data_IF_910975811795
#
_entry.id   IF_910975811795
#
_cell.length_a   1.000
_cell.length_b   1.000
_cell.length_c   1.000
_cell.angle_alpha   90.00
_cell.angle_beta   90.00
_cell.angle_gamma   90.00
#
_symmetry.space_group_name_H-M   'P 1'
#
loop_
_entity.id
_entity.type
_entity.pdbx_description
1 polymer ?
2 polymer ?
3 non-polymer ?
4 water ?
#
# COMPACT_ATOMS: atom_id res chain seq x y z
N UNK A 9 15.93 28.02 -7.90
CA UNK A 9 15.05 27.00 -7.34
C UNK A 9 15.41 26.67 -5.89
N UNK A 10 14.38 26.56 -5.05
CA UNK A 10 14.55 26.26 -3.63
C UNK A 10 15.14 24.87 -3.42
N UNK A 11 16.06 24.77 -2.46
CA UNK A 11 16.71 23.50 -2.15
C UNK A 11 16.21 22.95 -0.81
N UNK A 12 15.94 21.65 -0.78
CA UNK A 12 15.50 20.99 0.45
C UNK A 12 16.45 19.84 0.81
N UNK A 13 17.11 19.97 1.97
CA UNK A 13 18.06 18.98 2.50
C UNK A 13 19.11 18.50 1.48
N UNK A 14 19.55 19.42 0.63
CA UNK A 14 20.57 19.13 -0.38
C UNK A 14 20.05 18.59 -1.70
N UNK A 15 18.79 18.91 -2.01
CA UNK A 15 18.18 18.49 -3.27
C UNK A 15 17.39 19.63 -3.91
N UNK A 16 17.66 19.87 -5.19
CA UNK A 16 17.03 20.96 -5.94
C UNK A 16 15.61 20.61 -6.39
N UNK A 17 14.64 21.41 -5.95
CA UNK A 17 13.24 21.25 -6.36
C UNK A 17 12.86 22.31 -7.38
N UNK A 18 12.90 21.93 -8.66
CA UNK A 18 12.54 22.84 -9.73
C UNK A 18 11.03 22.80 -10.02
N UNK A 19 10.25 23.27 -9.04
CA UNK A 19 8.78 23.28 -9.13
C UNK A 19 8.21 24.69 -9.24
N UNK A 20 9.02 25.69 -8.88
CA UNK A 20 8.65 27.10 -9.04
C UNK A 20 8.34 27.45 -10.49
N UNK A 21 7.66 28.60 -10.73
CA UNK A 21 7.21 29.56 -9.72
C UNK A 21 5.91 29.18 -9.01
N UNK A 22 5.16 28.22 -9.58
CA UNK A 22 3.85 27.84 -9.06
C UNK A 22 3.90 27.25 -7.66
N UNK A 23 4.92 26.45 -7.39
CA UNK A 23 5.04 25.76 -6.10
C UNK A 23 6.25 26.24 -5.31
N UNK A 24 5.98 26.72 -4.10
CA UNK A 24 7.01 27.28 -3.23
C UNK A 24 6.79 26.82 -1.80
N UNK A 25 7.59 27.36 -0.88
CA UNK A 25 7.41 27.10 0.56
C UNK A 25 7.50 25.60 0.87
N UNK A 26 8.69 25.06 0.59
CA UNK A 26 8.93 23.62 0.64
C UNK A 26 9.59 23.17 1.94
N UNK A 27 9.07 22.09 2.51
CA UNK A 27 9.65 21.49 3.72
C UNK A 27 9.55 19.97 3.67
N UNK A 28 10.65 19.31 4.02
CA UNK A 28 10.79 17.85 3.99
C UNK A 28 9.69 17.13 4.78
N UNK A 29 9.09 16.11 4.16
CA UNK A 29 8.17 15.21 4.85
C UNK A 29 8.80 13.84 5.06
N UNK A 30 9.22 13.23 3.95
CA UNK A 30 9.84 11.90 3.95
C UNK A 30 10.60 11.64 2.68
N UNK A 31 11.18 10.45 2.56
CA UNK A 31 11.95 10.06 1.39
C UNK A 31 12.00 8.55 1.19
N UNK A 32 12.23 8.13 -0.05
CA UNK A 32 12.41 6.72 -0.38
C UNK A 32 13.77 6.44 -1.00
N UNK A 33 13.86 5.37 -1.77
CA UNK A 33 15.11 4.96 -2.42
C UNK A 33 15.57 5.93 -3.50
N UNK A 34 14.60 6.51 -4.22
CA UNK A 34 14.89 7.37 -5.36
C UNK A 34 13.95 8.57 -5.42
N UNK A 35 13.52 9.03 -4.26
CA UNK A 35 12.61 10.16 -4.18
C UNK A 35 12.54 10.83 -2.83
N UNK A 36 12.13 12.09 -2.84
CA UNK A 36 11.85 12.85 -1.64
C UNK A 36 10.49 13.55 -1.77
N UNK A 37 9.71 13.51 -0.68
CA UNK A 37 8.41 14.17 -0.64
C UNK A 37 8.43 15.38 0.29
N UNK A 38 7.77 16.45 -0.15
CA UNK A 38 7.71 17.71 0.59
C UNK A 38 6.30 18.30 0.61
N UNK A 39 5.98 19.03 1.67
CA UNK A 39 4.79 19.86 1.69
C UNK A 39 5.15 21.13 0.93
N UNK A 40 4.18 21.73 0.26
CA UNK A 40 4.40 22.96 -0.52
C UNK A 40 3.12 23.78 -0.64
N UNK A 41 3.27 25.03 -1.05
CA UNK A 41 2.13 25.90 -1.29
C UNK A 41 1.98 26.11 -2.79
N UNK A 42 0.75 25.92 -3.26
CA UNK A 42 0.41 26.10 -4.67
C UNK A 42 -0.12 27.53 -4.88
N UNK A 43 0.72 28.35 -5.49
CA UNK A 43 0.43 29.78 -5.72
C UNK A 43 -0.73 30.05 -6.68
N UNK A 44 -1.12 29.04 -7.46
CA UNK A 44 -2.23 29.18 -8.41
C UNK A 44 -3.59 28.94 -7.76
N UNK A 45 -3.76 27.76 -7.16
CA UNK A 45 -5.04 27.39 -6.54
C UNK A 45 -5.15 27.84 -5.08
N UNK A 46 -4.12 28.53 -4.59
CA UNK A 46 -4.05 29.02 -3.22
C UNK A 46 -4.35 27.91 -2.20
N UNK A 47 -3.63 26.80 -2.33
CA UNK A 47 -3.82 25.62 -1.50
C UNK A 47 -2.46 24.95 -1.20
N UNK A 48 -2.37 24.30 -0.05
CA UNK A 48 -1.17 23.53 0.31
C UNK A 48 -1.19 22.17 -0.36
N UNK A 49 -0.08 21.78 -0.98
CA UNK A 49 0.03 20.51 -1.69
C UNK A 49 1.23 19.67 -1.22
N UNK A 50 1.31 18.43 -1.71
CA UNK A 50 2.51 17.62 -1.54
C UNK A 50 3.19 17.44 -2.90
N UNK A 51 4.50 17.57 -2.94
CA UNK A 51 5.27 17.35 -4.17
C UNK A 51 6.34 16.29 -3.97
N UNK A 52 6.32 15.29 -4.85
CA UNK A 52 7.26 14.18 -4.80
C UNK A 52 8.22 14.30 -5.98
N UNK A 53 9.50 14.50 -5.68
CA UNK A 53 10.56 14.47 -6.69
C UNK A 53 11.06 13.05 -6.86
N UNK A 54 10.94 12.54 -8.08
CA UNK A 54 11.36 11.18 -8.44
C UNK A 54 12.51 11.22 -9.46
N UNK A 55 13.59 10.48 -9.16
CA UNK A 55 14.74 10.37 -10.07
C UNK A 55 15.04 8.90 -10.37
N UNK A 56 14.28 8.30 -11.31
CA UNK A 56 14.34 6.85 -11.51
C UNK A 56 15.12 6.36 -12.74
N UNK A 57 15.57 7.28 -13.59
CA UNK A 57 15.93 6.93 -14.96
C UNK A 57 17.24 6.15 -15.17
N UNK A 58 18.06 6.07 -14.13
CA UNK A 58 19.28 5.26 -14.21
C UNK A 58 19.06 3.81 -13.76
N UNK A 59 17.83 3.49 -13.36
CA UNK A 59 17.53 2.17 -12.83
C UNK A 59 16.25 1.58 -13.42
N UNK A 60 16.40 0.44 -14.08
CA UNK A 60 15.31 -0.21 -14.80
C UNK A 60 14.10 -0.53 -13.92
N UNK A 61 14.35 -1.03 -12.71
CA UNK A 61 13.25 -1.37 -11.82
C UNK A 61 12.56 -0.11 -11.27
N UNK A 62 13.35 0.91 -10.95
CA UNK A 62 12.80 2.21 -10.54
C UNK A 62 11.86 2.75 -11.62
N UNK A 63 12.29 2.63 -12.88
CA UNK A 63 11.47 3.07 -14.02
C UNK A 63 10.15 2.31 -14.12
N UNK A 64 10.21 0.98 -13.98
CA UNK A 64 9.01 0.13 -14.02
C UNK A 64 8.01 0.52 -12.93
N UNK A 65 8.50 0.62 -11.70
CA UNK A 65 7.64 0.98 -10.56
C UNK A 65 7.05 2.37 -10.72
N UNK A 66 7.87 3.31 -11.22
CA UNK A 66 7.42 4.68 -11.47
C UNK A 66 6.32 4.74 -12.54
N UNK A 67 6.52 4.02 -13.64
CA UNK A 67 5.53 3.97 -14.71
C UNK A 67 4.22 3.35 -14.23
N UNK A 68 4.32 2.22 -13.51
CA UNK A 68 3.14 1.55 -12.95
C UNK A 68 2.36 2.48 -12.04
N UNK A 69 3.06 3.18 -11.14
CA UNK A 69 2.46 4.12 -10.21
C UNK A 69 1.70 5.22 -10.95
N UNK A 70 2.37 5.85 -11.92
CA UNK A 70 1.76 6.95 -12.67
C UNK A 70 0.50 6.49 -13.41
N UNK A 71 0.61 5.40 -14.17
CA UNK A 71 -0.53 4.89 -14.95
C UNK A 71 -1.74 4.58 -14.07
N UNK A 72 -1.49 3.87 -12.97
CA UNK A 72 -2.57 3.45 -12.07
C UNK A 72 -3.21 4.65 -11.40
N UNK A 73 -2.40 5.51 -10.81
CA UNK A 73 -2.92 6.70 -10.11
C UNK A 73 -3.72 7.64 -11.02
N UNK A 74 -3.29 7.80 -12.27
CA UNK A 74 -4.03 8.64 -13.21
C UNK A 74 -5.39 8.06 -13.62
N UNK A 75 -5.48 6.73 -13.63
CA UNK A 75 -6.71 6.04 -13.99
C UNK A 75 -7.69 6.01 -12.82
N UNK A 76 -7.18 5.71 -11.62
CA UNK A 76 -8.00 5.59 -10.41
C UNK A 76 -8.56 6.94 -9.93
N UNK A 77 -9.81 6.92 -9.47
CA UNK A 77 -10.43 8.11 -8.86
C UNK A 77 -11.27 7.64 -7.69
N UNK A 78 -10.70 7.74 -6.49
CA UNK A 78 -11.39 7.31 -5.28
C UNK A 78 -10.89 8.15 -4.12
N UNK A 79 -11.79 8.49 -3.20
CA UNK A 79 -11.47 9.31 -2.03
C UNK A 79 -10.37 8.73 -1.14
N UNK A 80 -10.24 7.41 -1.13
CA UNK A 80 -9.27 6.72 -0.26
C UNK A 80 -8.03 6.24 -1.01
N UNK A 81 -7.82 6.80 -2.21
CA UNK A 81 -6.61 6.54 -2.99
C UNK A 81 -6.03 7.87 -3.44
N UNK A 82 -4.74 8.05 -3.20
CA UNK A 82 -4.08 9.30 -3.58
C UNK A 82 -4.16 9.52 -5.10
N UNK A 83 -4.49 10.75 -5.48
CA UNK A 83 -4.55 11.13 -6.90
C UNK A 83 -3.28 11.82 -7.33
N UNK A 84 -3.14 12.07 -8.62
CA UNK A 84 -2.06 12.92 -9.13
C UNK A 84 -2.72 14.17 -9.72
N UNK A 85 -2.37 15.32 -9.17
CA UNK A 85 -2.98 16.59 -9.57
C UNK A 85 -2.25 17.26 -10.72
N UNK A 86 -0.95 17.02 -10.82
CA UNK A 86 -0.10 17.68 -11.80
C UNK A 86 1.21 16.91 -11.86
N UNK A 87 1.87 16.95 -13.01
CA UNK A 87 3.20 16.37 -13.15
C UNK A 87 4.12 17.39 -13.81
N UNK A 88 5.26 17.64 -13.18
CA UNK A 88 6.25 18.56 -13.72
C UNK A 88 7.46 17.78 -14.18
N UNK A 89 7.81 17.97 -15.44
CA UNK A 89 9.05 17.44 -16.02
C UNK A 89 9.48 18.33 -17.19
N UNK A 90 10.70 18.10 -17.68
CA UNK A 90 11.30 18.93 -18.72
C UNK A 90 10.59 18.82 -20.07
N UNK A 91 10.60 19.90 -20.88
CA UNK A 91 9.94 19.92 -22.18
C UNK A 91 10.49 18.90 -23.20
N UNK A 92 11.72 18.44 -23.00
CA UNK A 92 12.35 17.46 -23.90
C UNK A 92 12.85 16.24 -23.14
N UNK A 93 12.78 15.08 -23.79
CA UNK A 93 13.13 13.80 -23.15
C UNK A 93 14.58 13.73 -22.63
N UNK A 94 15.52 14.27 -23.40
CA UNK A 94 16.93 14.31 -22.97
C UNK A 94 17.13 15.14 -21.70
N UNK A 95 16.41 16.26 -21.62
CA UNK A 95 16.51 17.16 -20.46
C UNK A 95 15.84 16.59 -19.21
N UNK A 96 14.93 15.62 -19.39
CA UNK A 96 14.21 15.05 -18.27
C UNK A 96 15.07 14.09 -17.43
N UNK A 97 15.45 14.53 -16.24
CA UNK A 97 16.22 13.71 -15.31
C UNK A 97 15.38 13.41 -14.07
N UNK A 98 14.42 14.28 -13.81
CA UNK A 98 13.58 14.19 -12.61
C UNK A 98 12.12 14.33 -13.00
N UNK A 99 11.25 13.77 -12.19
CA UNK A 99 9.83 13.95 -12.36
C UNK A 99 9.23 14.44 -11.05
N UNK A 100 8.43 15.49 -11.12
CA UNK A 100 7.76 16.02 -9.94
C UNK A 100 6.29 15.67 -9.99
N UNK A 101 5.84 14.91 -9.00
CA UNK A 101 4.44 14.52 -8.89
C UNK A 101 3.76 15.36 -7.81
N UNK A 102 2.75 16.12 -8.22
CA UNK A 102 2.02 16.98 -7.29
C UNK A 102 0.74 16.28 -6.86
N UNK A 103 0.55 16.17 -5.55
CA UNK A 103 -0.59 15.48 -4.97
C UNK A 103 -1.21 16.29 -3.84
N UNK A 104 -2.40 15.86 -3.39
CA UNK A 104 -3.03 16.41 -2.19
C UNK A 104 -2.08 16.27 -1.00
N UNK A 105 -2.02 17.30 -0.16
CA UNK A 105 -1.18 17.26 1.01
C UNK A 105 -1.77 16.35 2.08
N UNK A 106 -1.01 15.31 2.42
CA UNK A 106 -1.32 14.45 3.55
C UNK A 106 -0.20 14.62 4.56
N UNK A 107 -0.53 15.18 5.72
CA UNK A 107 0.47 15.61 6.71
C UNK A 107 1.36 14.50 7.26
N UNK A 108 0.86 13.27 7.28
CA UNK A 108 1.56 12.16 7.90
C UNK A 108 1.16 10.83 7.27
N UNK A 109 1.64 9.72 7.83
CA UNK A 109 1.17 8.40 7.42
C UNK A 109 0.99 7.54 8.66
N UNK A 110 0.41 6.35 8.49
CA UNK A 110 0.14 5.48 9.63
C UNK A 110 1.41 5.00 10.33
N UNK A 111 2.47 4.77 9.56
CA UNK A 111 3.77 4.39 10.12
C UNK A 111 4.26 5.43 11.14
N UNK A 112 4.35 6.70 10.70
CA UNK A 112 4.80 7.79 11.58
C UNK A 112 3.84 7.99 12.75
N UNK A 113 2.55 7.88 12.47
CA UNK A 113 1.52 8.08 13.49
C UNK A 113 1.65 7.06 14.62
N UNK A 114 1.87 5.80 14.26
CA UNK A 114 1.99 4.72 15.24
C UNK A 114 3.29 4.79 16.05
N UNK A 115 4.29 5.47 15.51
CA UNK A 115 5.55 5.68 16.23
C UNK A 115 5.39 6.73 17.33
N UNK A 116 4.34 7.54 17.24
CA UNK A 116 4.17 8.71 18.10
C UNK A 116 2.98 8.64 19.07
N UNK A 117 1.97 7.82 18.77
CA UNK A 117 0.79 7.76 19.65
C UNK A 117 0.00 6.45 19.58
N UNK A 118 -0.68 6.14 20.69
CA UNK A 118 -1.60 5.02 20.76
C UNK A 118 -2.97 5.44 20.24
N UNK A 119 -3.55 4.63 19.36
CA UNK A 119 -4.83 4.94 18.75
C UNK A 119 -6.01 4.44 19.56
N UNK A 120 -7.02 5.28 19.71
CA UNK A 120 -8.31 4.88 20.28
C UNK A 120 -9.00 3.88 19.34
N UNK A 121 -9.89 3.06 19.90
CA UNK A 121 -10.71 2.13 19.11
C UNK A 121 -11.50 2.84 18.00
N UNK A 122 -11.96 4.05 18.28
CA UNK A 122 -12.68 4.87 17.29
C UNK A 122 -11.82 5.18 16.06
N UNK A 123 -10.56 5.57 16.28
CA UNK A 123 -9.63 5.83 15.19
C UNK A 123 -9.27 4.56 14.42
N UNK A 124 -9.01 3.47 15.13
CA UNK A 124 -8.67 2.18 14.50
C UNK A 124 -9.81 1.73 13.57
N UNK A 125 -11.03 1.86 14.06
CA UNK A 125 -12.23 1.46 13.31
C UNK A 125 -12.41 2.29 12.05
N UNK A 126 -12.27 3.62 12.20
CA UNK A 126 -12.43 4.54 11.08
C UNK A 126 -11.32 4.38 10.04
N UNK A 127 -10.09 4.17 10.50
CA UNK A 127 -8.97 3.93 9.59
C UNK A 127 -9.12 2.61 8.85
N UNK A 128 -9.52 1.56 9.57
CA UNK A 128 -9.73 0.26 8.93
C UNK A 128 -10.82 0.34 7.87
N UNK A 129 -11.92 1.03 8.20
CA UNK A 129 -13.01 1.23 7.24
C UNK A 129 -12.51 1.85 5.94
N UNK A 130 -11.72 2.92 6.04
CA UNK A 130 -11.20 3.63 4.85
C UNK A 130 -10.23 2.81 4.03
N UNK A 131 -9.35 2.06 4.71
CA UNK A 131 -8.45 1.13 4.05
C UNK A 131 -9.26 0.14 3.22
N UNK A 132 -10.28 -0.45 3.81
CA UNK A 132 -11.08 -1.47 3.11
C UNK A 132 -11.96 -0.87 2.02
N UNK A 133 -12.43 0.36 2.22
CA UNK A 133 -13.21 1.09 1.23
C UNK A 133 -12.35 1.39 -0.01
N UNK A 134 -11.13 1.85 0.22
CA UNK A 134 -10.15 2.06 -0.86
C UNK A 134 -9.82 0.76 -1.56
N UNK A 135 -9.61 -0.30 -0.78
CA UNK A 135 -9.26 -1.63 -1.32
C UNK A 135 -10.38 -2.26 -2.14
N UNK A 136 -11.63 -2.00 -1.75
CA UNK A 136 -12.77 -2.47 -2.52
C UNK A 136 -12.69 -1.93 -3.95
N UNK A 137 -12.36 -0.64 -4.09
CA UNK A 137 -12.19 -0.01 -5.40
C UNK A 137 -11.02 -0.63 -6.17
N UNK A 138 -9.88 -0.79 -5.51
CA UNK A 138 -8.68 -1.37 -6.15
C UNK A 138 -9.00 -2.76 -6.70
N UNK A 139 -9.57 -3.60 -5.85
CA UNK A 139 -9.92 -4.98 -6.22
C UNK A 139 -11.00 -5.06 -7.28
N UNK A 140 -11.96 -4.13 -7.26
CA UNK A 140 -13.01 -4.10 -8.29
C UNK A 140 -12.43 -3.77 -9.67
N UNK A 141 -11.27 -3.12 -9.68
CA UNK A 141 -10.56 -2.82 -10.93
C UNK A 141 -9.65 -3.98 -11.35
N UNK A 142 -9.76 -5.09 -10.64
CA UNK A 142 -8.94 -6.30 -10.86
C UNK A 142 -7.43 -6.04 -10.65
N UNK A 143 -7.12 -5.13 -9.74
CA UNK A 143 -5.73 -4.82 -9.38
C UNK A 143 -5.44 -5.33 -7.98
N UNK A 144 -4.25 -5.89 -7.80
CA UNK A 144 -3.73 -6.25 -6.50
C UNK A 144 -2.67 -5.23 -6.14
N UNK A 145 -2.76 -4.65 -4.94
CA UNK A 145 -1.78 -3.64 -4.52
C UNK A 145 -0.42 -4.29 -4.22
N UNK A 146 -0.44 -5.34 -3.38
CA UNK A 146 0.74 -6.18 -3.08
C UNK A 146 1.77 -5.61 -2.12
N UNK A 147 1.65 -4.31 -1.81
CA UNK A 147 2.60 -3.68 -0.90
C UNK A 147 1.93 -2.81 0.17
N UNK A 148 0.78 -3.26 0.66
CA UNK A 148 0.09 -2.57 1.73
C UNK A 148 0.89 -2.67 3.04
N UNK A 149 1.10 -1.52 3.66
CA UNK A 149 1.84 -1.40 4.93
C UNK A 149 1.54 0.00 5.46
N UNK A 150 1.78 0.24 6.76
CA UNK A 150 1.42 1.54 7.37
C UNK A 150 2.01 2.77 6.67
N UNK A 151 3.24 2.68 6.16
CA UNK A 151 3.86 3.81 5.47
C UNK A 151 3.21 4.14 4.12
N UNK A 152 2.44 3.19 3.57
CA UNK A 152 1.69 3.41 2.34
C UNK A 152 0.25 3.86 2.55
N UNK A 153 -0.08 4.17 3.82
CA UNK A 153 -1.39 4.71 4.17
C UNK A 153 -1.25 6.16 4.68
N UNK A 154 -1.55 7.11 3.79
CA UNK A 154 -1.36 8.52 4.08
C UNK A 154 -2.53 9.07 4.89
N UNK A 155 -2.23 9.98 5.81
CA UNK A 155 -3.24 10.53 6.72
C UNK A 155 -3.13 12.04 6.77
N UNK A 156 -4.27 12.69 6.97
CA UNK A 156 -4.30 14.12 7.26
C UNK A 156 -4.87 14.38 8.65
N UNK A 157 -4.87 15.65 9.07
CA UNK A 157 -5.30 16.04 10.41
C UNK A 157 -6.78 15.77 10.68
N UNK A 158 -7.58 15.65 9.63
CA UNK A 158 -9.02 15.37 9.78
C UNK A 158 -9.34 13.89 9.60
N UNK A 159 -8.32 13.04 9.74
CA UNK A 159 -8.47 11.58 9.76
C UNK A 159 -8.85 10.93 8.42
N UNK A 160 -8.72 11.67 7.33
CA UNK A 160 -8.86 11.08 6.00
C UNK A 160 -7.66 10.19 5.70
N UNK A 161 -7.91 9.02 5.12
CA UNK A 161 -6.86 8.06 4.80
C UNK A 161 -6.83 7.76 3.30
N UNK A 162 -5.64 7.83 2.71
CA UNK A 162 -5.47 7.52 1.28
C UNK A 162 -4.36 6.50 1.04
N UNK A 163 -4.69 5.43 0.32
CA UNK A 163 -3.71 4.42 -0.10
C UNK A 163 -2.82 4.98 -1.21
N UNK A 164 -1.50 4.76 -1.05
CA UNK A 164 -0.53 5.17 -2.07
C UNK A 164 0.43 4.04 -2.44
N UNK A 165 1.36 4.37 -3.36
CA UNK A 165 2.44 3.47 -3.81
C UNK A 165 2.01 2.14 -4.43
N UNK A 166 1.61 2.21 -5.70
CA UNK A 166 1.23 1.05 -6.50
C UNK A 166 2.40 0.56 -7.36
N UNK A 167 3.62 0.85 -6.95
CA UNK A 167 4.85 0.43 -7.66
C UNK A 167 4.97 -1.06 -7.89
N UNK A 168 4.42 -1.86 -6.97
CA UNK A 168 4.48 -3.31 -7.08
C UNK A 168 3.14 -3.93 -7.45
N UNK A 169 2.16 -3.10 -7.78
CA UNK A 169 0.82 -3.56 -8.13
C UNK A 169 0.79 -4.39 -9.42
N UNK A 170 -0.14 -5.32 -9.50
CA UNK A 170 -0.35 -6.13 -10.69
C UNK A 170 -1.84 -6.33 -10.95
N UNK A 171 -2.17 -6.60 -12.20
CA UNK A 171 -3.51 -7.04 -12.58
C UNK A 171 -3.60 -8.56 -12.39
N UNK A 172 -4.66 -9.03 -11.75
CA UNK A 172 -4.90 -10.47 -11.62
C UNK A 172 -5.50 -11.03 -12.92
N UNK A 173 -4.63 -11.30 -13.91
CA UNK A 173 -5.09 -11.75 -15.25
C UNK A 173 -4.08 -12.58 -16.04
N UNK A 174 -3.35 -13.46 -15.34
CA UNK A 174 -2.38 -14.38 -15.96
C UNK A 174 -1.36 -13.70 -16.86
N UNK A 180 7.79 -10.75 -11.85
CA UNK A 180 6.70 -10.18 -11.06
C UNK A 180 6.65 -10.67 -9.62
N UNK A 181 7.37 -11.77 -9.33
CA UNK A 181 7.40 -12.38 -7.99
C UNK A 181 7.84 -11.38 -6.93
N UNK A 182 7.03 -11.25 -5.88
CA UNK A 182 7.32 -10.32 -4.78
C UNK A 182 8.61 -10.65 -4.04
N UNK A 183 8.98 -11.93 -4.03
CA UNK A 183 10.19 -12.38 -3.35
C UNK A 183 11.46 -11.96 -4.11
N UNK A 184 11.29 -11.40 -5.31
CA UNK A 184 12.42 -10.88 -6.10
C UNK A 184 12.66 -9.38 -5.91
N UNK A 185 11.81 -8.73 -5.13
CA UNK A 185 11.95 -7.29 -4.86
C UNK A 185 12.48 -7.01 -3.46
N UNK A 186 13.18 -5.89 -3.33
CA UNK A 186 13.62 -5.39 -2.02
C UNK A 186 12.48 -4.53 -1.47
N UNK A 187 11.79 -5.09 -0.49
CA UNK A 187 10.63 -4.46 0.12
C UNK A 187 10.37 -5.12 1.46
N UNK A 188 9.71 -4.37 2.36
CA UNK A 188 9.28 -4.89 3.65
C UNK A 188 8.46 -6.16 3.43
N UNK A 189 8.80 -7.21 4.19
CA UNK A 189 8.13 -8.51 4.04
C UNK A 189 7.09 -8.81 5.13
N UNK A 190 6.99 -7.90 6.10
CA UNK A 190 6.25 -8.13 7.34
C UNK A 190 4.74 -8.28 7.15
N UNK A 191 4.23 -7.77 6.05
CA UNK A 191 2.80 -7.74 5.78
C UNK A 191 2.40 -8.75 4.69
N UNK A 192 3.32 -9.66 4.37
CA UNK A 192 3.13 -10.61 3.29
C UNK A 192 2.41 -11.87 3.71
N UNK A 193 1.40 -12.26 2.94
CA UNK A 193 0.66 -13.50 3.13
C UNK A 193 1.57 -14.74 3.12
N UNK A 194 1.21 -15.78 3.92
CA UNK A 194 2.03 -17.00 4.01
C UNK A 194 2.30 -17.63 2.64
N UNK A 195 1.29 -17.64 1.78
CA UNK A 195 1.39 -18.28 0.46
C UNK A 195 2.51 -17.70 -0.41
N UNK A 196 2.88 -16.45 -0.12
CA UNK A 196 3.96 -15.78 -0.83
C UNK A 196 5.31 -16.45 -0.53
N UNK A 197 5.60 -16.67 0.75
CA UNK A 197 6.84 -17.33 1.18
C UNK A 197 6.86 -18.80 0.78
N UNK A 198 5.67 -19.39 0.67
CA UNK A 198 5.53 -20.79 0.26
C UNK A 198 5.66 -20.93 -1.26
N UNK A 199 6.01 -19.81 -1.91
CA UNK A 199 6.26 -19.73 -3.36
C UNK A 199 5.05 -20.10 -4.22
N UNK A 200 4.03 -19.25 -4.17
CA UNK A 200 2.81 -19.45 -4.96
C UNK A 200 2.42 -18.20 -5.74
N UNK A 202 0.92 -15.57 -5.01
CA UNK A 202 1.33 -14.17 -5.09
C UNK A 202 0.42 -13.34 -5.98
N UNK A 203 -0.69 -13.94 -6.39
CA UNK A 203 -1.57 -13.30 -7.37
C UNK A 203 -3.07 -13.57 -7.18
N UNK A 204 -3.53 -13.64 -5.93
CA UNK A 204 -4.96 -13.49 -5.65
C UNK A 204 -5.18 -12.24 -4.79
N UNK A 205 -6.41 -11.73 -4.82
CA UNK A 205 -6.81 -10.60 -3.99
C UNK A 205 -6.58 -10.87 -2.50
N UNK A 206 -6.60 -12.14 -2.12
CA UNK A 206 -6.44 -12.54 -0.72
C UNK A 206 -5.13 -12.09 -0.07
N UNK A 207 -4.07 -11.91 -0.86
CA UNK A 207 -2.80 -11.42 -0.28
C UNK A 207 -2.92 -10.01 0.32
N UNK A 208 -3.74 -9.17 -0.32
CA UNK A 208 -3.99 -7.81 0.17
C UNK A 208 -4.76 -7.81 1.50
N UNK A 209 -5.73 -8.71 1.62
CA UNK A 209 -6.51 -8.86 2.85
C UNK A 209 -5.61 -9.26 4.03
N UNK A 210 -4.69 -10.19 3.80
CA UNK A 210 -3.69 -10.55 4.81
C UNK A 210 -2.92 -9.32 5.29
N UNK A 211 -2.45 -8.50 4.35
CA UNK A 211 -1.71 -7.29 4.67
C UNK A 211 -2.53 -6.35 5.54
N UNK A 212 -3.81 -6.18 5.20
CA UNK A 212 -4.73 -5.36 5.99
C UNK A 212 -4.87 -5.89 7.41
N UNK A 213 -5.00 -7.20 7.54
CA UNK A 213 -5.01 -7.87 8.84
C UNK A 213 -3.76 -7.55 9.66
N UNK A 214 -2.59 -7.54 9.00
CA UNK A 214 -1.33 -7.21 9.66
C UNK A 214 -1.31 -5.76 10.11
N UNK A 215 -1.94 -4.89 9.31
CA UNK A 215 -2.04 -3.47 9.61
C UNK A 215 -2.98 -3.24 10.81
N UNK A 216 -4.09 -3.97 10.83
CA UNK A 216 -5.03 -3.91 11.97
C UNK A 216 -4.32 -4.29 13.26
N UNK A 217 -3.62 -5.42 13.25
CA UNK A 217 -2.86 -5.88 14.40
C UNK A 217 -1.89 -4.80 14.88
N UNK A 218 -1.22 -4.15 13.92
CA UNK A 218 -0.28 -3.08 14.24
C UNK A 218 -0.95 -1.85 14.87
N UNK A 219 -2.17 -1.53 14.43
CA UNK A 219 -2.92 -0.42 15.05
C UNK A 219 -3.33 -0.76 16.48
N UNK A 220 -3.58 -2.04 16.75
CA UNK A 220 -3.99 -2.47 18.07
C UNK A 220 -2.88 -2.41 19.13
N UNK A 221 -1.63 -2.59 18.72
CA UNK A 221 -0.52 -2.75 19.67
C UNK A 221 0.67 -1.80 19.47
N UNK A 222 0.64 -1.02 18.39
CA UNK A 222 1.78 -0.18 17.97
C UNK A 222 3.07 -0.93 17.62
N UNK A 223 2.95 -2.21 17.28
CA UNK A 223 4.10 -2.99 16.87
C UNK A 223 3.73 -3.92 15.73
N UNK A 224 4.68 -4.16 14.79
CA UNK A 224 4.42 -5.13 13.73
C UNK A 224 4.20 -6.51 14.33
N UNK A 225 3.15 -7.19 13.88
CA UNK A 225 2.84 -8.52 14.41
C UNK A 225 3.85 -9.59 13.94
N UNK A 226 4.27 -9.52 12.68
CA UNK A 226 5.18 -10.52 12.11
C UNK A 226 6.46 -9.88 11.51
N UNK A 227 7.40 -9.42 12.36
CA UNK A 227 8.55 -8.69 11.81
C UNK A 227 9.70 -9.60 11.32
N UNK A 228 9.45 -10.36 10.26
CA UNK A 228 10.44 -11.30 9.76
C UNK A 228 11.59 -10.64 9.03
N UNK A 229 12.77 -11.24 9.12
CA UNK A 229 14.00 -10.70 8.51
C UNK A 229 14.38 -11.36 7.17
N UNK A 230 13.69 -12.45 6.85
CA UNK A 230 13.87 -13.15 5.58
C UNK A 230 12.69 -14.08 5.41
N UNK A 231 12.61 -14.79 4.28
CA UNK A 231 11.38 -15.48 3.93
C UNK A 231 11.00 -16.59 4.92
N UNK A 232 11.99 -17.37 5.36
CA UNK A 232 11.76 -18.41 6.35
C UNK A 232 11.39 -17.85 7.72
N UNK A 233 12.03 -16.75 8.13
CA UNK A 233 11.74 -16.09 9.39
C UNK A 233 10.33 -15.52 9.37
N UNK A 234 9.96 -14.90 8.26
CA UNK A 234 8.60 -14.36 8.08
C UNK A 234 7.53 -15.44 8.27
N UNK A 235 7.72 -16.56 7.59
CA UNK A 235 6.84 -17.72 7.74
C UNK A 235 6.78 -18.23 9.18
N UNK A 236 7.96 -18.36 9.80
CA UNK A 236 8.04 -18.83 11.19
C UNK A 236 7.34 -17.88 12.19
N UNK A 237 7.43 -16.56 11.96
CA UNK A 237 6.71 -15.59 12.79
C UNK A 237 5.19 -15.85 12.73
N UNK A 238 4.70 -16.12 11.53
CA UNK A 238 3.28 -16.38 11.31
C UNK A 238 2.84 -17.68 12.00
N UNK A 239 3.65 -18.73 11.83
CA UNK A 239 3.39 -20.01 12.48
C UNK A 239 3.45 -19.90 14.00
N UNK A 240 4.34 -19.07 14.51
CA UNK A 240 4.45 -18.81 15.95
C UNK A 240 3.14 -18.36 16.58
N UNK A 241 2.36 -17.59 15.84
CA UNK A 241 1.10 -17.04 16.35
C UNK A 241 -0.12 -17.88 15.97
N UNK A 242 -0.25 -18.22 14.68
CA UNK A 242 -1.41 -18.97 14.19
C UNK A 242 -1.35 -20.43 14.58
N UNK A 243 -0.16 -20.90 14.95
CA UNK A 243 0.09 -22.31 15.18
C UNK A 243 0.22 -23.04 13.85
N UNK A 244 0.52 -24.33 13.94
CA UNK A 244 0.61 -25.19 12.77
C UNK A 244 -0.73 -25.28 12.03
N UNK A 245 -0.71 -25.20 10.70
CA UNK A 245 -1.96 -25.31 9.96
C UNK A 245 -2.58 -26.69 10.12
N UNK A 246 -3.90 -26.75 10.10
CA UNK A 246 -4.62 -28.01 10.14
C UNK A 246 -4.28 -28.87 8.92
N UNK A 247 -4.54 -30.16 9.00
CA UNK A 247 -4.34 -31.06 7.87
C UNK A 247 -5.17 -30.60 6.67
N UNK A 248 -6.38 -30.12 6.95
CA UNK A 248 -7.25 -29.57 5.91
C UNK A 248 -6.58 -28.43 5.15
N UNK A 249 -5.98 -27.50 5.87
CA UNK A 249 -5.33 -26.36 5.25
C UNK A 249 -4.04 -26.73 4.54
N UNK A 250 -3.29 -27.67 5.11
CA UNK A 250 -2.14 -28.28 4.43
C UNK A 250 -2.53 -28.86 3.07
N UNK A 251 -3.65 -29.58 3.04
CA UNK A 251 -4.13 -30.21 1.82
C UNK A 251 -4.50 -29.22 0.72
N UNK A 252 -4.62 -27.94 1.08
CA UNK A 252 -4.94 -26.88 0.12
C UNK A 252 -3.70 -26.18 -0.46
N UNK A 253 -2.53 -26.50 0.09
CA UNK A 253 -1.25 -26.03 -0.44
C UNK A 253 -0.87 -26.89 -1.64
N UNK A 254 -0.90 -26.29 -2.82
CA UNK A 254 -0.69 -27.02 -4.08
C UNK A 254 0.76 -27.47 -4.32
N UNK A 255 1.73 -26.70 -3.82
CA UNK A 255 3.13 -27.07 -3.95
C UNK A 255 3.50 -28.09 -2.87
N UNK A 256 3.77 -29.32 -3.31
CA UNK A 256 4.08 -30.41 -2.37
C UNK A 256 5.29 -30.18 -1.48
N UNK A 257 6.36 -29.64 -2.03
CA UNK A 257 7.56 -29.33 -1.24
C UNK A 257 7.21 -28.39 -0.08
N UNK A 258 6.47 -27.33 -0.38
CA UNK A 258 6.01 -26.39 0.65
C UNK A 258 5.09 -27.06 1.67
N UNK A 259 4.18 -27.91 1.17
CA UNK A 259 3.25 -28.63 2.05
C UNK A 259 4.00 -29.55 3.01
N UNK A 260 4.91 -30.35 2.47
CA UNK A 260 5.70 -31.27 3.28
C UNK A 260 6.66 -30.58 4.24
N UNK A 261 7.15 -29.41 3.87
CA UNK A 261 7.95 -28.59 4.77
C UNK A 261 7.16 -28.15 6.00
N UNK A 262 5.95 -27.64 5.79
CA UNK A 262 5.10 -27.24 6.91
C UNK A 262 4.71 -28.44 7.76
N UNK A 263 4.37 -29.56 7.10
CA UNK A 263 4.02 -30.79 7.80
C UNK A 263 5.13 -31.27 8.73
N UNK A 264 6.38 -31.05 8.31
CA UNK A 264 7.55 -31.58 9.01
C UNK A 264 7.96 -30.80 10.26
N UNK A 265 7.50 -29.56 10.38
CA UNK A 265 7.88 -28.71 11.51
C UNK A 265 7.25 -29.20 12.82
N UNK A 266 7.93 -29.01 13.96
CA UNK A 266 7.33 -29.39 15.24
C UNK A 266 5.99 -28.69 15.40
N UNK A 267 5.01 -29.38 15.99
CA UNK A 267 3.69 -28.78 16.18
C UNK A 267 3.75 -27.52 17.05
N UNK A 268 2.98 -26.51 16.66
CA UNK A 268 2.87 -25.28 17.45
C UNK A 268 1.42 -24.97 17.70
N UNK A 269 1.06 -24.79 18.98
CA UNK A 269 -0.30 -24.38 19.34
C UNK A 269 -0.55 -22.92 18.98
N UNK A 270 -1.79 -22.62 18.60
CA UNK A 270 -2.23 -21.24 18.31
C UNK A 270 -2.18 -20.37 19.57
N UNK A 271 -1.68 -19.14 19.41
CA UNK A 271 -1.83 -18.13 20.45
C UNK A 271 -3.19 -17.44 20.27
N UNK A 272 -4.06 -17.50 21.30
CA UNK A 272 -5.38 -16.83 21.19
C UNK A 272 -5.24 -15.31 20.98
N UNK A 273 -6.06 -14.74 20.11
CA UNK A 273 -5.94 -13.32 19.77
C UNK A 273 -6.10 -12.39 20.97
N UNK A 274 -6.95 -12.77 21.94
CA UNK A 274 -7.23 -11.89 23.07
C UNK A 274 -6.08 -11.81 24.08
N UNK A 275 -5.14 -12.74 23.93
CA UNK A 275 -3.91 -12.76 24.73
C UNK A 275 -2.87 -11.83 24.10
N UNK A 276 -2.76 -11.89 22.78
CA UNK A 276 -1.90 -10.98 22.02
C UNK A 276 -2.37 -9.53 22.14
N UNK A 277 -3.68 -9.34 22.07
CA UNK A 277 -4.28 -8.01 22.06
C UNK A 277 -5.35 -7.89 23.16
N UNK A 278 -4.91 -7.83 24.43
CA UNK A 278 -5.80 -7.87 25.60
C UNK A 278 -6.71 -6.65 25.76
N UNK A 279 -6.39 -5.55 25.08
CA UNK A 279 -7.20 -4.34 25.19
C UNK A 279 -8.03 -4.04 23.94
N UNK A 280 -8.03 -4.99 23.00
CA UNK A 280 -8.76 -4.81 21.75
C UNK A 280 -10.25 -5.12 21.87
N UNK A 281 -11.06 -4.39 21.10
CA UNK A 281 -12.47 -4.69 20.90
C UNK A 281 -12.62 -6.15 20.42
N UNK A 282 -13.58 -6.87 20.98
CA UNK A 282 -13.80 -8.28 20.62
C UNK A 282 -14.25 -8.46 19.17
N UNK A 283 -15.04 -7.51 18.66
CA UNK A 283 -15.45 -7.52 17.25
C UNK A 283 -14.25 -7.27 16.32
N UNK A 284 -13.33 -6.40 16.75
CA UNK A 284 -12.10 -6.15 15.99
C UNK A 284 -11.25 -7.41 15.87
N UNK A 285 -11.17 -8.19 16.95
CA UNK A 285 -10.39 -9.43 16.92
C UNK A 285 -11.04 -10.54 16.11
N UNK A 286 -12.37 -10.55 16.07
CA UNK A 286 -13.09 -11.48 15.20
C UNK A 286 -12.75 -11.21 13.74
N UNK A 287 -12.74 -9.94 13.35
CA UNK A 287 -12.40 -9.55 11.98
C UNK A 287 -10.93 -9.83 11.71
N UNK A 288 -10.08 -9.53 12.69
CA UNK A 288 -8.64 -9.82 12.59
C UNK A 288 -8.39 -11.29 12.27
N UNK A 289 -9.06 -12.16 13.03
CA UNK A 289 -8.99 -13.59 12.82
C UNK A 289 -9.32 -14.00 11.38
N UNK A 290 -10.39 -13.42 10.83
CA UNK A 290 -10.85 -13.74 9.48
C UNK A 290 -9.93 -13.21 8.38
N UNK A 291 -9.21 -12.13 8.66
CA UNK A 291 -8.22 -11.58 7.73
C UNK A 291 -6.90 -12.33 7.83
N UNK A 292 -6.51 -12.68 9.06
CA UNK A 292 -5.27 -13.43 9.28
C UNK A 292 -5.54 -14.93 9.34
N UNK A 293 -6.21 -15.40 8.31
CA UNK A 293 -6.53 -16.80 8.11
C UNK A 293 -5.48 -17.38 7.16
N UNK A 294 -4.83 -18.45 7.60
CA UNK A 294 -3.75 -19.08 6.83
C UNK A 294 -4.19 -19.50 5.43
N UNK A 295 -5.33 -20.17 5.34
CA UNK A 295 -5.84 -20.66 4.07
C UNK A 295 -6.43 -19.51 3.25
N UNK A 296 -5.81 -19.18 2.09
CA UNK A 296 -6.28 -18.01 1.32
C UNK A 296 -7.71 -18.14 0.80
N UNK A 297 -8.17 -19.37 0.54
CA UNK A 297 -9.55 -19.60 0.09
C UNK A 297 -10.58 -19.34 1.19
N UNK A 298 -10.17 -19.54 2.44
CA UNK A 298 -11.03 -19.32 3.61
C UNK A 298 -10.96 -17.88 4.13
N UNK A 299 -9.97 -17.13 3.65
CA UNK A 299 -9.72 -15.75 4.10
C UNK A 299 -10.86 -14.85 3.65
N UNK A 300 -11.27 -13.92 4.52
CA UNK A 300 -12.37 -13.00 4.23
C UNK A 300 -12.04 -12.14 3.00
N UNK A 301 -13.07 -11.84 2.20
CA UNK A 301 -12.93 -10.96 1.03
C UNK A 301 -13.26 -9.52 1.42
N UNK A 302 -12.85 -8.56 0.58
CA UNK A 302 -12.96 -7.13 0.92
C UNK A 302 -14.41 -6.68 1.21
N UNK A 303 -15.36 -7.13 0.39
CA UNK A 303 -16.77 -6.75 0.56
C UNK A 303 -17.34 -7.37 1.82
N UNK A 304 -16.95 -8.63 2.08
CA UNK A 304 -17.36 -9.32 3.31
C UNK A 304 -16.77 -8.64 4.54
N UNK A 305 -15.54 -8.15 4.43
CA UNK A 305 -14.88 -7.42 5.51
C UNK A 305 -15.60 -6.10 5.85
N UNK A 306 -15.99 -5.36 4.81
CA UNK A 306 -16.75 -4.11 4.99
C UNK A 306 -18.09 -4.33 5.73
N UNK A 307 -18.68 -5.51 5.49
CA UNK A 307 -19.98 -5.88 6.09
C UNK A 307 -19.86 -6.51 7.48
N UNK A 308 -18.64 -6.62 8.00
CA UNK A 308 -18.39 -7.19 9.33
C UNK A 308 -18.87 -6.27 10.45
N UNK A 309 -19.48 -6.85 11.51
CA UNK A 309 -20.01 -6.07 12.64
C UNK A 309 -19.07 -5.00 13.22
N UNK A 310 -17.75 -5.22 13.20
CA UNK A 310 -16.83 -4.19 13.70
C UNK A 310 -16.99 -2.84 12.98
N UNK A 311 -17.35 -2.89 11.70
CA UNK A 311 -17.45 -1.69 10.87
C UNK A 311 -18.88 -1.20 10.61
N UNK A 312 -19.85 -1.74 11.36
CA UNK A 312 -21.28 -1.41 11.17
C UNK A 312 -21.58 0.09 11.21
N UNK A 313 -20.84 0.82 12.03
CA UNK A 313 -20.99 2.26 12.17
C UNK A 313 -20.83 3.00 10.83
N UNK A 314 -19.96 2.48 9.97
CA UNK A 314 -19.60 3.16 8.73
C UNK A 314 -20.10 2.49 7.45
N UNK A 315 -20.31 1.17 7.51
CA UNK A 315 -20.72 0.39 6.33
C UNK A 315 -21.90 1.02 5.60
N UNK A 316 -21.72 1.26 4.30
CA UNK A 316 -22.73 1.88 3.45
C UNK A 316 -22.36 1.58 2.00
N UNK A 317 -22.83 0.43 1.46
CA UNK A 317 -22.40 -0.04 0.13
C UNK A 317 -22.72 0.91 -1.01
N UNK A 318 -23.73 1.77 -0.82
CA UNK A 318 -24.10 2.79 -1.80
C UNK A 318 -23.16 3.99 -1.79
N UNK A 319 -22.30 4.06 -0.77
CA UNK A 319 -21.28 5.10 -0.68
C UNK A 319 -19.86 4.49 -0.67
N UNK A 320 -19.74 3.28 -1.20
CA UNK A 320 -18.46 2.58 -1.34
C UNK A 320 -18.25 2.23 -2.82
N UNK A 321 -17.83 3.20 -3.63
CA UNK A 321 -17.82 3.04 -5.09
C UNK A 321 -16.80 2.02 -5.61
N UNK A 322 -17.11 1.50 -6.80
CA UNK A 322 -16.24 0.55 -7.48
C UNK A 322 -15.74 1.16 -8.79
N UNK A 323 -14.68 0.56 -9.34
CA UNK A 323 -14.18 0.96 -10.65
C UNK A 323 -15.18 0.51 -11.70
N UNK A 324 -15.33 1.31 -12.75
CA UNK A 324 -16.31 1.00 -13.78
C UNK A 324 -15.79 0.08 -14.87
N UNK A 325 -14.47 -0.12 -14.89
CA UNK A 325 -13.84 -1.03 -15.83
C UNK A 325 -12.58 -1.61 -15.19
N UNK A 326 -12.23 -2.87 -15.54
CA UNK A 326 -10.97 -3.45 -15.09
C UNK A 326 -9.77 -2.64 -15.59
N UNK A 327 -8.74 -2.52 -14.76
CA UNK A 327 -7.50 -1.88 -15.18
C UNK A 327 -6.70 -2.85 -16.04
N UNK A 328 -6.04 -2.32 -17.06
CA UNK A 328 -5.15 -3.13 -17.90
C UNK A 328 -3.89 -2.38 -18.29
N UNK A 329 -2.75 -3.07 -18.19
CA UNK A 329 -1.49 -2.57 -18.74
C UNK A 329 -1.43 -2.91 -20.22
N UNK A 330 -1.19 -1.89 -21.04
CA UNK A 330 -1.14 -2.07 -22.49
C UNK A 330 0.18 -2.71 -22.95
N UNK A 331 1.14 -2.77 -22.04
CA UNK A 331 2.46 -3.34 -22.33
C UNK A 331 2.98 -4.14 -21.14
N UNK A 332 3.78 -5.17 -21.43
CA UNK A 332 4.56 -5.86 -20.41
C UNK A 332 5.77 -5.00 -20.09
N UNK A 333 5.85 -4.55 -18.85
CA UNK A 333 6.88 -3.59 -18.46
C UNK A 333 8.17 -4.23 -17.97
N UNK A 334 8.05 -5.44 -17.42
CA UNK A 334 9.18 -6.13 -16.77
C UNK A 334 10.40 -6.45 -17.66
N UNK A 335 10.18 -6.54 -18.97
CA UNK A 335 11.27 -6.89 -19.90
C UNK A 335 11.98 -5.67 -20.52
N UNK A 336 11.28 -4.53 -20.51
CA UNK A 336 11.71 -3.31 -21.22
C UNK A 336 12.97 -2.65 -20.67
N UNK A 337 13.92 -2.26 -21.56
CA UNK A 337 15.10 -1.52 -21.13
C UNK A 337 14.70 -0.14 -20.58
N UNK A 338 15.54 0.43 -19.71
CA UNK A 338 15.20 1.68 -19.02
C UNK A 338 15.05 2.89 -19.96
N UNK A 339 15.71 2.83 -21.11
CA UNK A 339 15.58 3.85 -22.15
C UNK A 339 14.17 3.88 -22.70
N UNK A 340 13.62 2.71 -23.00
CA UNK A 340 12.25 2.58 -23.49
C UNK A 340 11.24 2.98 -22.41
N UNK A 341 11.52 2.57 -21.17
CA UNK A 341 10.68 2.93 -20.03
C UNK A 341 10.61 4.45 -19.85
N UNK A 342 11.75 5.11 -20.03
CA UNK A 342 11.81 6.57 -19.98
C UNK A 342 10.92 7.20 -21.05
N UNK A 343 11.00 6.68 -22.27
CA UNK A 343 10.13 7.13 -23.36
C UNK A 343 8.66 7.04 -22.95
N UNK A 344 8.29 5.93 -22.31
CA UNK A 344 6.91 5.69 -21.91
C UNK A 344 6.46 6.61 -20.77
N UNK A 345 7.38 6.89 -19.85
CA UNK A 345 7.14 7.87 -18.77
C UNK A 345 6.94 9.27 -19.37
N UNK A 346 7.81 9.66 -20.30
CA UNK A 346 7.67 10.91 -21.04
C UNK A 346 6.28 11.05 -21.69
N UNK A 347 5.84 10.01 -22.42
CA UNK A 347 4.53 10.00 -23.07
C UNK A 347 3.38 10.12 -22.07
N UNK A 348 3.47 9.37 -20.97
CA UNK A 348 2.44 9.34 -19.95
C UNK A 348 2.27 10.67 -19.22
N UNK A 349 3.34 11.45 -19.15
CA UNK A 349 3.33 12.73 -18.43
C UNK A 349 3.03 13.93 -19.36
N UNK A 350 2.90 13.65 -20.65
CA UNK A 350 2.69 14.69 -21.67
C UNK A 350 1.42 15.51 -21.45
N UNK A 351 0.36 14.88 -20.94
CA UNK A 351 -0.93 15.54 -20.75
C UNK A 351 -0.91 16.73 -19.79
N UNK A 352 0.16 16.84 -19.00
CA UNK A 352 0.32 17.93 -18.05
C UNK A 352 1.22 19.05 -18.59
N UNK A 353 1.68 18.89 -19.82
CA UNK A 353 2.48 19.91 -20.50
C UNK A 353 1.59 20.91 -21.23
N UNK A 354 1.97 22.20 -21.24
CA UNK A 354 1.25 23.22 -22.02
C UNK A 354 1.17 22.87 -23.50
N UNK B 10 -17.55 10.73 12.61
CA UNK B 10 -16.11 10.32 12.66
C UNK B 10 -15.44 10.77 13.96
N UNK B 11 -14.36 10.08 14.39
CA UNK B 11 -13.60 10.46 15.59
C UNK B 11 -12.96 11.86 15.46
N UNK B 12 -12.53 12.46 16.59
CA UNK B 12 -11.95 13.80 16.56
C UNK B 12 -10.62 13.89 15.79
N UNK B 13 -10.17 15.12 15.53
CA UNK B 13 -8.94 15.39 14.80
C UNK B 13 -7.68 14.82 15.48
N UNK B 14 -6.66 14.58 14.68
CA UNK B 14 -5.38 14.07 15.17
C UNK B 14 -4.39 15.19 15.47
N UNK B 15 -3.77 15.13 16.65
CA UNK B 15 -2.64 15.99 16.97
C UNK B 15 -1.36 15.31 16.47
N UNK B 16 -0.83 15.83 15.37
CA UNK B 16 0.32 15.22 14.68
C UNK B 16 1.65 15.80 15.18
N UNK B 17 2.58 14.89 15.52
CA UNK B 17 3.90 15.26 16.02
C UNK B 17 5.00 14.70 15.13
#
# INVERSE_FOLDING_TARGET
MAAAAAAGPEMVRGQVFDVGPRYTNLSYIGEGAYGMVCSAYDNLNKVRVAIKKISPFEHQTYCQRTLREIKILLRFRHENIIGINDIIRAPTIEQMKDVYIVQDLMETDLYKLLKTQHLSNDHICYFLYQILRGLKYIHSANVLHRDLKPSNLLLNTTCDLKICDFGLARVADPDHDHTGFLTEYVATRWYRAPEIMLNSKGYTKSIDIWSVGCILAEMLSNRPIFPGKHYLDQLNHILGILGSPSQEDLNCIINLKARNYLLSLPHKNKVPWNRLFPNADSKALDLLDKMLTFNPHKRIEVEQALAHPYLEQYYDPSDEPIAEAPFKFDMELDDLPKEKLKELIFEETARFQPGYRS
KRKGSQKDLRPPDLWIHHEEMEMKNIE
#
